data_IF_249363199780
#
_entry.id   IF_249363199780
#
_cell.length_a   1.000
_cell.length_b   1.000
_cell.length_c   1.000
_cell.angle_alpha   90.00
_cell.angle_beta   90.00
_cell.angle_gamma   90.00
#
_symmetry.space_group_name_H-M   'P 1'
#
loop_
_entity.id
_entity.type
_entity.pdbx_description
1 polymer ?
#
# COMPACT_ATOMS: atom_id res chain seq x y z
N UNK A 1 1.35 -25.57 10.37
CA UNK A 1 1.95 -26.95 10.51
C UNK A 1 3.32 -25.43 10.77
N UNK A 2 4.13 -25.34 11.52
CA UNK A 2 4.89 -24.25 11.96
C UNK A 2 5.55 -24.24 10.70
N UNK A 3 6.25 -23.08 9.96
CA UNK A 3 7.66 -23.08 9.25
C UNK A 3 8.69 -23.31 10.03
N UNK A 4 9.34 -24.13 10.36
CA UNK A 4 11.09 -24.78 10.21
C UNK A 4 11.96 -24.17 8.92
N UNK A 5 12.19 -23.01 9.51
CA UNK A 5 13.01 -22.57 8.77
C UNK A 5 13.65 -21.28 9.07
N UNK A 6 12.78 -20.03 9.67
CA UNK A 6 12.96 -18.43 9.76
C UNK A 6 13.29 -18.30 10.69
N UNK A 7 14.85 -17.98 11.20
CA UNK A 7 15.80 -17.49 12.26
C UNK A 7 15.16 -16.21 12.94
N UNK A 8 14.34 -16.58 13.94
CA UNK A 8 14.14 -15.46 14.84
C UNK A 8 15.06 -13.64 14.81
N UNK A 9 14.49 -12.38 14.68
CA UNK A 9 15.46 -11.64 14.98
C UNK A 9 15.87 -11.85 16.44
N UNK A 10 17.33 -11.29 16.14
CA UNK A 10 17.32 -11.46 17.43
C UNK A 10 18.38 -10.15 18.13
N UNK A 11 17.79 -9.58 19.35
CA UNK A 11 18.56 -8.10 20.37
C UNK A 11 20.19 -8.39 20.47
N UNK A 12 20.62 -7.55 20.63
CA UNK A 12 22.08 -7.37 20.76
C UNK A 12 22.48 -8.47 22.37
N UNK A 13 21.43 -8.61 23.08
CA UNK A 13 22.21 -9.94 23.55
C UNK A 13 21.66 -11.15 23.52
N UNK A 14 21.25 -11.39 22.29
CA UNK A 14 21.29 -12.48 21.53
C UNK A 14 19.35 -12.87 22.22
N UNK A 15 18.81 -12.47 22.39
CA UNK A 15 17.11 -12.51 22.72
C UNK A 15 16.49 -12.66 21.24
N UNK A 16 15.11 -13.51 21.27
CA UNK A 16 14.40 -12.87 20.73
C UNK A 16 13.39 -12.08 20.18
N UNK A 17 13.11 -11.50 19.55
CA UNK A 17 12.31 -10.15 19.10
C UNK A 17 11.05 -10.21 18.75
N UNK A 18 10.12 -10.27 18.74
CA UNK A 18 8.49 -10.77 18.41
C UNK A 18 7.27 -9.76 17.94
N UNK A 19 8.04 -8.05 18.49
CA UNK A 19 7.01 -7.20 17.67
C UNK A 19 7.82 -6.22 17.57
N UNK A 20 6.91 -4.86 17.07
CA UNK A 20 7.78 -3.71 16.60
C UNK A 20 7.84 -2.66 17.75
N UNK A 21 7.32 -3.34 18.77
CA UNK A 21 7.58 -2.55 19.79
C UNK A 21 8.96 -2.95 20.47
N UNK A 22 8.88 -4.30 20.67
CA UNK A 22 10.08 -4.52 21.11
C UNK A 22 11.80 -3.77 20.23
N UNK A 23 11.63 -4.28 18.79
CA UNK A 23 12.34 -3.76 18.19
C UNK A 23 12.84 -2.21 18.07
N UNK A 24 11.32 -1.51 18.69
CA UNK A 24 11.56 0.17 18.99
C UNK A 24 12.35 0.46 19.98
N UNK A 25 12.17 -0.54 21.00
CA UNK A 25 12.83 -0.30 22.61
C UNK A 25 14.37 -0.39 22.15
N UNK A 26 15.46 -0.96 21.47
CA UNK A 26 16.47 -1.08 21.07
C UNK A 26 17.20 0.42 20.68
N UNK A 27 18.36 0.18 20.72
CA UNK A 27 18.99 1.55 20.29
C UNK A 27 19.21 2.04 19.11
N UNK A 28 18.78 3.30 18.68
CA UNK A 28 18.54 3.72 16.97
C UNK A 28 19.38 3.37 16.25
N UNK A 29 20.65 2.83 16.20
CA UNK A 29 21.20 2.30 14.91
C UNK A 29 20.65 0.82 15.07
N UNK A 30 20.74 -0.11 16.06
CA UNK A 30 20.22 -1.30 15.82
C UNK A 30 18.57 -1.33 15.23
N UNK A 31 17.73 -0.62 15.72
CA UNK A 31 16.52 -0.86 15.11
C UNK A 31 16.52 0.06 13.57
N UNK A 32 17.07 0.88 13.05
CA UNK A 32 17.48 0.98 11.82
C UNK A 32 18.13 0.21 11.52
N UNK A 33 18.87 -0.57 11.86
CA UNK A 33 19.69 -1.58 10.51
C UNK A 33 18.45 -2.54 10.72
N UNK A 34 17.56 -3.02 11.11
CA UNK A 34 16.56 -3.91 11.75
C UNK A 34 15.95 -3.09 9.98
N UNK A 35 15.17 -1.83 10.42
CA UNK A 35 13.90 -1.83 9.39
C UNK A 35 14.80 -1.16 8.13
N UNK A 36 15.86 -1.26 7.99
CA UNK A 36 16.58 -1.12 6.53
C UNK A 36 16.22 -2.46 5.65
N UNK A 37 16.08 -3.31 6.25
CA UNK A 37 16.15 -4.50 5.79
C UNK A 37 14.47 -4.95 4.55
N UNK A 38 13.40 -4.43 5.00
CA UNK A 38 12.49 -3.90 4.75
C UNK A 38 12.21 -2.82 3.50
N UNK A 39 13.25 -1.98 3.50
CA UNK A 39 13.54 -0.78 2.33
C UNK A 39 13.40 -1.68 0.79
N UNK A 40 12.80 -1.27 0.21
CA UNK A 40 13.50 -1.75 -1.27
C UNK A 40 14.57 -1.65 -2.14
N UNK A 41 15.05 -2.46 -2.58
CA UNK A 41 16.40 -2.49 -3.17
C UNK A 41 16.74 -1.64 -3.80
N UNK A 42 15.48 -1.34 -4.98
CA UNK A 42 15.63 -0.41 -6.16
C UNK A 42 15.90 1.41 -5.55
N UNK A 43 15.59 1.59 -4.09
CA UNK A 43 15.85 2.70 -3.77
C UNK A 43 17.67 2.96 -3.76
N UNK A 44 18.12 1.87 -3.02
CA UNK A 44 19.68 1.80 -3.06
C UNK A 44 20.24 1.80 -4.33
N UNK A 45 20.32 1.00 -5.27
CA UNK A 45 20.45 0.57 -6.57
C UNK A 45 20.24 1.38 -7.85
N UNK A 46 19.04 2.12 -7.45
CA UNK A 46 18.83 3.31 -8.96
C UNK A 46 19.08 4.58 -8.20
N UNK A 47 18.39 4.73 -6.98
CA UNK A 47 18.70 6.35 -6.29
C UNK A 47 19.81 6.78 -5.34
N UNK A 48 20.94 5.68 -5.61
CA UNK A 48 22.22 6.29 -5.04
C UNK A 48 22.33 6.33 -3.63
N UNK A 49 20.89 5.42 -3.08
CA UNK A 49 21.28 5.90 -1.37
C UNK A 49 22.02 4.75 -0.81
N UNK A 50 23.17 5.55 0.48
CA UNK A 50 24.02 4.64 0.75
C UNK A 50 23.12 3.48 1.67
N UNK A 51 23.65 2.08 1.82
CA UNK A 51 22.84 1.38 2.91
C UNK A 51 23.13 1.54 3.98
N UNK A 52 24.86 2.11 4.63
CA UNK A 52 24.89 1.95 6.02
C UNK A 52 24.33 3.15 6.15
N UNK A 53 24.86 4.66 6.05
CA UNK A 53 24.23 5.89 6.13
C UNK A 53 22.83 6.34 6.07
N UNK A 54 22.19 6.17 4.61
CA UNK A 54 20.69 6.47 4.31
C UNK A 54 21.12 7.11 3.80
N UNK A 55 22.51 8.38 3.47
CA UNK A 55 22.54 9.36 2.59
C UNK A 55 22.18 8.91 1.29
N UNK A 56 21.79 10.30 0.75
CA UNK A 56 21.43 10.03 -1.26
C UNK A 56 22.49 11.63 -1.36
N UNK A 57 22.56 11.37 -2.61
CA UNK A 57 23.19 12.81 -3.47
C UNK A 57 21.75 14.27 -3.49
N UNK A 58 22.49 15.46 -3.03
CA UNK A 58 21.14 16.03 -3.24
C UNK A 58 21.23 17.07 -4.00
N UNK A 59 20.37 17.37 -5.24
CA UNK A 59 20.35 18.59 -6.05
C UNK A 59 20.51 19.73 -5.26
N UNK A 60 20.50 19.88 -4.25
CA UNK A 60 20.84 21.56 -3.95
C UNK A 60 22.20 21.72 -2.86
N UNK A 61 22.68 20.52 -2.71
CA UNK A 61 23.65 20.46 -1.84
C UNK A 61 24.43 19.62 -2.49
N UNK A 62 26.37 19.91 -2.66
CA UNK A 62 27.37 19.11 -2.60
C UNK A 62 27.80 17.71 -1.58
N UNK A 63 26.93 18.39 -0.56
CA UNK A 63 26.85 16.96 0.55
C UNK A 63 25.67 16.22 0.40
N UNK A 64 26.30 14.91 0.56
CA UNK A 64 25.00 13.74 0.46
C UNK A 64 24.11 13.83 2.19
N UNK A 65 23.10 13.98 1.87
CA UNK A 65 22.16 13.81 3.32
C UNK A 65 21.51 12.84 3.10
N UNK A 66 20.88 12.41 4.75
CA UNK A 66 20.39 11.54 5.17
C UNK A 66 18.79 11.46 4.52
N UNK A 67 18.31 10.88 3.66
CA UNK A 67 16.96 11.04 3.31
C UNK A 67 15.68 9.52 3.61
N UNK A 68 16.08 8.36 4.56
CA UNK A 68 15.37 7.59 4.76
C UNK A 68 14.94 8.11 6.20
N UNK A 69 13.48 8.49 6.89
CA UNK A 69 13.40 8.61 7.81
C UNK A 69 12.62 7.26 8.52
N UNK A 70 13.20 6.90 9.86
CA UNK A 70 12.35 5.68 10.61
C UNK A 70 11.82 6.36 11.78
N UNK A 71 10.55 6.30 11.44
CA UNK A 71 9.39 6.96 12.89
C UNK A 71 9.24 5.89 13.72
N UNK A 72 9.74 5.59 14.37
CA UNK A 72 10.00 4.19 15.21
C UNK A 72 9.64 4.73 16.83
N UNK A 73 8.58 5.24 17.19
CA UNK A 73 8.34 5.82 18.96
C UNK A 73 8.44 4.82 19.73
N UNK A 74 9.63 4.86 20.89
CA UNK A 74 9.28 3.18 21.65
C UNK A 74 8.41 3.52 22.59
N UNK A 75 8.58 2.37 22.69
CA UNK A 75 6.74 2.41 23.88
C UNK A 75 5.63 1.96 22.60
N UNK A 76 5.75 2.43 21.56
CA UNK A 76 4.80 2.13 20.77
C UNK A 76 5.47 0.90 19.61
N UNK A 77 4.31 0.16 19.31
CA UNK A 77 4.44 -0.98 18.47
C UNK A 77 3.99 -0.29 16.78
N UNK A 78 4.54 0.83 16.87
CA UNK A 78 4.35 1.37 14.97
C UNK A 78 5.74 2.14 14.42
N UNK A 79 5.53 1.75 13.42
CA UNK A 79 6.89 1.70 12.23
C UNK A 79 6.47 2.62 10.98
N UNK A 80 6.74 3.60 10.93
CA UNK A 80 6.28 4.60 9.72
C UNK A 80 7.92 4.64 8.90
N UNK A 81 8.12 4.41 7.55
CA UNK A 81 9.69 4.67 6.85
C UNK A 81 9.18 5.44 5.92
N UNK A 82 10.21 6.88 5.80
CA UNK A 82 9.27 7.80 4.51
C UNK A 82 10.77 7.99 3.90
N UNK A 83 10.62 7.74 2.74
CA UNK A 83 12.00 7.83 1.83
C UNK A 83 11.29 9.16 0.48
N UNK A 84 12.41 10.13 0.61
CA UNK A 84 12.00 11.03 -0.64
C UNK A 84 13.08 11.19 -1.50
N UNK A 85 12.84 10.93 -2.48
CA UNK A 85 14.03 11.22 -3.90
C UNK A 85 14.81 12.73 -2.83
N UNK A 86 14.47 13.69 -2.86
CA UNK A 86 15.08 15.15 -2.71
C UNK A 86 13.98 15.75 -1.75
N UNK A 87 14.38 16.59 -0.63
CA UNK A 87 14.00 17.13 0.84
C UNK A 87 12.71 17.80 0.21
N UNK A 88 12.73 18.43 -1.08
CA UNK A 88 11.49 19.48 -1.66
C UNK A 88 10.76 18.83 -2.45
N UNK A 89 11.38 17.31 -2.51
CA UNK A 89 9.32 16.58 -3.22
C UNK A 89 8.33 16.60 -2.42
N UNK A 90 7.52 16.86 -3.35
CA UNK A 90 5.96 16.44 -2.31
C UNK A 90 5.54 15.57 -1.96
N UNK A 91 5.69 14.62 -2.66
CA UNK A 91 5.43 13.24 -1.88
C UNK A 91 6.44 12.11 -1.90
N UNK A 92 6.50 11.08 -1.04
CA UNK A 92 7.38 10.26 -0.69
C UNK A 92 7.58 9.09 -2.33
N UNK A 93 8.88 8.96 -2.18
CA UNK A 93 9.60 8.20 -3.26
C UNK A 93 9.43 6.53 -3.15
N UNK A 94 8.52 6.24 -1.42
CA UNK A 94 8.73 5.30 -0.77
C UNK A 94 7.82 5.78 0.78
N UNK A 95 6.55 4.95 1.28
CA UNK A 95 6.18 5.08 2.41
C UNK A 95 5.55 3.69 3.06
N UNK A 96 5.62 3.35 3.87
CA UNK A 96 5.30 2.68 4.66
C UNK A 96 4.89 3.00 5.96
N UNK A 97 3.12 2.32 6.18
CA UNK A 97 3.33 2.09 7.82
C UNK A 97 2.87 0.75 8.28
N UNK A 98 2.87 0.64 9.44
CA UNK A 98 2.90 -1.04 10.12
C UNK A 98 3.39 -0.90 11.44
N UNK A 99 1.72 -1.12 12.11
CA UNK A 99 1.68 -1.51 13.40
C UNK A 99 1.55 -3.51 14.18
N UNK A 100 1.93 -3.08 15.07
CA UNK A 100 1.14 -4.28 16.20
C UNK A 100 0.21 -4.34 16.18
N UNK A 101 -0.62 -5.61 16.10
CA UNK A 101 -2.05 -5.89 16.82
C UNK A 101 -1.71 -6.11 18.12
N UNK A 102 -2.99 -6.32 18.85
CA UNK A 102 -3.36 -7.05 20.25
C UNK A 102 -3.37 -8.45 19.93
N UNK A 103 -3.62 -9.11 18.46
CA UNK A 103 -3.85 -10.55 18.17
C UNK A 103 -2.38 -11.22 17.94
N UNK A 104 -1.50 -10.70 18.58
CA UNK A 104 0.16 -11.13 17.91
C UNK A 104 -0.04 -11.08 15.90
N UNK A 105 -0.30 -10.11 15.57
CA UNK A 105 -0.45 -9.73 14.13
C UNK A 105 0.04 -8.53 13.52
N UNK A 106 0.77 -7.98 12.41
CA UNK A 106 1.32 -6.96 11.87
C UNK A 106 0.28 -6.15 10.83
N UNK A 107 -0.31 -5.48 11.32
CA UNK A 107 -0.88 -4.65 10.27
C UNK A 107 -0.49 -3.96 9.01
N UNK A 108 -0.22 -3.97 8.32
CA UNK A 108 -0.06 -3.19 7.20
C UNK A 108 -1.07 -2.29 6.34
N UNK A 109 -0.67 -0.85 7.63
CA UNK A 109 -1.35 0.18 7.45
C UNK A 109 -1.45 0.96 6.06
N UNK A 110 -0.98 1.17 5.42
CA UNK A 110 -0.41 2.15 4.18
C UNK A 110 0.93 1.62 3.58
N UNK A 111 0.88 1.91 2.42
CA UNK A 111 2.18 1.62 1.57
C UNK A 111 1.94 2.53 0.31
N UNK A 112 2.90 2.76 -0.22
CA UNK A 112 2.93 4.02 -1.31
C UNK A 112 4.18 3.59 -1.51
N UNK A 113 4.59 3.61 -3.03
CA UNK A 113 5.66 3.33 -3.75
C UNK A 113 5.49 4.11 -5.21
N UNK A 114 5.75 5.44 -5.20
CA UNK A 114 5.54 6.47 -6.24
C UNK A 114 6.87 6.61 -7.22
N UNK A 115 6.77 6.79 -8.50
CA UNK A 115 7.18 7.34 -9.62
C UNK A 115 7.51 8.97 -9.22
N UNK A 116 8.76 9.31 -8.80
CA UNK A 116 8.80 11.34 -8.88
C UNK A 116 8.43 11.40 -9.99
N UNK A 117 9.04 11.02 -11.18
CA UNK A 117 8.99 11.88 -12.39
C UNK A 117 7.94 11.36 -12.84
N UNK A 118 7.24 10.86 -12.73
CA UNK A 118 5.37 10.64 -13.22
C UNK A 118 4.75 12.27 -12.65
N UNK A 119 3.79 12.71 -14.07
CA UNK A 119 2.94 13.18 -13.61
C UNK A 119 1.95 13.63 -12.08
N UNK A 120 2.28 13.95 -11.36
CA UNK A 120 1.02 14.11 -10.14
C UNK A 120 -0.09 14.70 -10.45
N UNK A 121 -0.99 14.20 -10.12
CA UNK A 121 -2.63 14.50 -9.81
C UNK A 121 -3.08 15.06 -8.50
N UNK A 122 -3.62 15.87 -8.19
CA UNK A 122 -4.07 16.28 -6.70
C UNK A 122 -5.29 15.81 -6.30
N UNK A 123 -5.71 14.54 -6.92
CA UNK A 123 -6.35 14.04 -5.89
C UNK A 123 -7.37 13.82 -4.49
N UNK A 124 -5.33 13.49 -4.00
CA UNK A 124 -5.34 13.79 -2.22
C UNK A 124 -5.79 15.52 -1.55
N UNK A 125 -6.29 16.27 -2.47
CA UNK A 125 -6.35 17.55 -1.92
C UNK A 125 -7.56 18.11 -2.64
N UNK A 126 -8.57 19.26 -2.45
CA UNK A 126 -9.92 19.98 -2.72
C UNK A 126 -9.37 20.85 -3.97
N UNK A 127 -10.25 21.10 -4.65
CA UNK A 127 -9.72 22.43 -5.69
C UNK A 127 -8.69 23.66 -5.04
N UNK A 128 -8.68 23.82 -3.81
CA UNK A 128 -8.25 24.92 -3.26
C UNK A 128 -6.63 24.30 -2.33
N UNK A 129 -6.48 23.02 -2.58
CA UNK A 129 -5.17 22.35 -2.09
C UNK A 129 -5.35 22.05 -0.75
N UNK A 130 -6.29 21.85 0.02
CA UNK A 130 -6.67 21.15 1.13
C UNK A 130 -6.82 19.91 0.97
N UNK A 131 -6.37 18.96 2.31
CA UNK A 131 -6.07 17.70 2.40
C UNK A 131 -7.72 16.93 1.94
N UNK A 132 -8.10 15.95 1.76
CA UNK A 132 -9.33 15.61 1.41
C UNK A 132 -9.65 14.53 1.99
N UNK A 133 -8.73 13.86 2.38
CA UNK A 133 -8.85 12.39 3.77
C UNK A 133 -9.47 11.59 2.39
N UNK A 134 -8.61 11.07 1.60
CA UNK A 134 -9.28 10.19 0.86
C UNK A 134 -10.56 10.38 0.04
N UNK A 135 -10.74 11.53 -0.16
CA UNK A 135 -12.01 12.09 -0.45
C UNK A 135 -13.29 12.22 0.29
N UNK A 136 -13.14 11.52 1.35
CA UNK A 136 -13.92 11.10 2.15
C UNK A 136 -14.66 12.76 2.54
N UNK A 137 -13.69 13.66 2.72
CA UNK A 137 -14.40 15.06 2.92
C UNK A 137 -14.89 16.05 1.77
N UNK A 138 -14.19 15.79 0.58
CA UNK A 138 -14.29 16.62 -0.73
C UNK A 138 -13.49 15.83 -1.68
N UNK A 139 -14.38 16.13 -3.02
CA UNK A 139 -13.68 15.55 -4.13
C UNK A 139 -12.60 16.92 -4.45
N UNK A 140 -11.82 16.52 -5.87
CA UNK A 140 -11.42 17.11 -7.02
C UNK A 140 -11.48 16.36 -8.02
N UNK A 141 -13.08 16.47 -8.70
CA UNK A 141 -13.57 15.93 -9.65
C UNK A 141 -12.34 16.17 -11.12
N UNK A 142 -11.82 17.29 -11.67
CA UNK A 142 -11.24 17.63 -12.62
C UNK A 142 -9.44 17.04 -12.59
N UNK A 143 -9.01 16.58 -11.24
CA UNK A 143 -7.62 15.85 -11.04
C UNK A 143 -7.74 14.55 -11.45
N UNK A 144 -9.13 13.96 -10.47
CA UNK A 144 -9.94 12.72 -10.79
C UNK A 144 -10.26 11.89 -12.20
N UNK A 145 -10.81 12.94 -12.98
CA UNK A 145 -10.99 12.90 -14.59
C UNK A 145 -9.55 12.52 -15.19
N UNK A 146 -8.42 13.75 -14.63
CA UNK A 146 -7.15 13.29 -15.41
C UNK A 146 -6.18 11.99 -15.14
N UNK A 147 -6.24 11.83 -13.81
CA UNK A 147 -5.42 10.56 -13.35
C UNK A 147 -6.45 9.33 -13.44
N UNK A 148 -7.85 9.47 -13.91
CA UNK A 148 -8.70 8.51 -14.35
C UNK A 148 -7.75 7.97 -16.11
N UNK A 149 -7.92 8.94 -16.57
CA UNK A 149 -7.67 9.06 -18.25
C UNK A 149 -5.96 8.46 -18.49
N UNK A 150 -5.38 8.92 -17.21
CA UNK A 150 -3.74 8.58 -17.23
C UNK A 150 -3.34 6.74 -16.84
N UNK A 151 -4.49 6.73 -16.32
CA UNK A 151 -4.70 4.97 -15.79
C UNK A 151 -4.00 5.08 -14.87
N UNK A 152 -4.33 5.76 -13.77
CA UNK A 152 -4.22 5.70 -12.48
C UNK A 152 -5.50 4.77 -11.63
N UNK A 153 -5.44 4.63 -10.51
CA UNK A 153 -6.83 4.26 -9.69
C UNK A 153 -7.25 4.97 -8.16
N UNK A 154 -7.99 5.07 -8.55
CA UNK A 154 -8.20 5.94 -6.69
C UNK A 154 -7.73 5.96 -6.10
N UNK A 155 -7.41 7.44 -5.34
CA UNK A 155 -6.24 7.38 -4.14
C UNK A 155 -4.89 7.15 -4.54
N UNK A 156 -4.72 7.13 -6.29
CA UNK A 156 -3.26 6.94 -6.76
C UNK A 156 -2.88 8.53 -7.17
N UNK A 157 -2.27 9.16 -6.60
CA UNK A 157 -1.57 10.49 -6.99
C UNK A 157 -0.59 10.24 -8.36
N UNK A 158 0.14 9.36 -8.23
CA UNK A 158 1.49 8.89 -9.00
C UNK A 158 1.26 7.87 -9.38
N UNK A 159 2.35 7.53 -10.97
CA UNK A 159 2.29 6.00 -11.66
C UNK A 159 3.39 5.69 -10.13
N UNK A 160 3.19 4.15 -10.22
CA UNK A 160 4.39 3.58 -9.02
C UNK A 160 5.01 2.76 -9.77
N UNK A 161 6.40 2.64 -8.91
CA UNK A 161 7.51 2.33 -9.79
C UNK A 161 7.15 0.80 -10.04
N UNK A 162 6.38 0.24 -9.58
CA UNK A 162 5.84 -1.69 -9.71
C UNK A 162 6.71 -2.65 -8.98
N UNK A 163 7.40 -1.79 -7.92
CA UNK A 163 8.34 -2.36 -6.72
C UNK A 163 7.79 -3.24 -5.45
N UNK A 164 6.15 -3.23 -5.55
CA UNK A 164 5.60 -3.66 -4.31
C UNK A 164 5.72 -4.90 -4.15
N UNK A 165 6.05 -5.95 -5.34
CA UNK A 165 6.09 -6.93 -5.03
C UNK A 165 7.38 -7.64 -4.42
N UNK A 166 8.48 -6.82 -5.02
CA UNK A 166 9.80 -7.28 -4.30
C UNK A 166 9.97 -6.35 -2.28
N UNK A 167 9.22 -5.18 -2.17
CA UNK A 167 8.88 -4.94 -1.06
C UNK A 167 8.16 -5.75 -0.22
N UNK A 168 7.10 -6.25 -0.47
CA UNK A 168 6.56 -7.36 0.26
C UNK A 168 6.56 -8.86 0.14
N UNK A 169 7.43 -9.27 -0.62
CA UNK A 169 8.35 -10.75 -0.34
C UNK A 169 9.40 -10.20 1.07
N UNK A 170 10.27 -9.21 0.79
CA UNK A 170 11.21 -8.48 1.96
C UNK A 170 10.40 -8.46 3.45
N UNK A 171 9.14 -7.46 3.28
CA UNK A 171 8.25 -7.25 4.27
C UNK A 171 7.72 -8.66 5.22
N UNK A 172 7.07 -9.66 4.05
CA UNK A 172 6.51 -10.88 4.56
C UNK A 172 8.17 -11.83 5.34
N UNK A 173 9.23 -12.09 5.12
CA UNK A 173 10.53 -12.62 6.05
C UNK A 173 10.28 -11.28 6.93
N UNK A 174 10.54 -10.59 7.24
CA UNK A 174 10.82 -9.57 8.41
C UNK A 174 9.64 -10.17 9.31
N UNK A 175 8.44 -10.21 8.70
CA UNK A 175 7.15 -10.50 9.54
C UNK A 175 7.51 -12.32 10.20
N UNK A 176 8.00 -13.07 9.35
CA UNK A 176 8.28 -14.19 10.13
C UNK A 176 9.51 -13.97 10.88
N UNK A 177 10.08 -13.30 10.63
CA UNK A 177 11.40 -13.58 11.81
C UNK A 177 10.98 -12.55 12.93
N UNK A 178 9.91 -12.47 13.39
CA UNK A 178 8.93 -11.93 14.28
C UNK A 178 8.38 -12.90 15.04
N UNK A 179 8.31 -14.02 14.39
CA UNK A 179 7.40 -15.30 14.77
C UNK A 179 6.05 -15.42 14.42
N UNK A 180 5.84 -13.96 13.87
CA UNK A 180 4.27 -13.69 13.49
C UNK A 180 3.70 -14.40 12.10
N UNK A 181 2.60 -14.81 12.24
CA UNK A 181 2.01 -15.47 10.65
C UNK A 181 1.16 -14.75 10.32
N UNK A 182 0.58 -13.97 10.51
CA UNK A 182 -0.70 -13.02 10.13
C UNK A 182 -0.26 -11.84 9.84
N UNK A 183 -0.60 -11.23 8.35
CA UNK A 183 -0.45 -9.70 8.21
C UNK A 183 -1.83 -8.91 8.01
N UNK A 184 -2.49 -8.38 8.40
CA UNK A 184 -3.78 -7.64 8.17
C UNK A 184 -3.72 -6.38 7.55
N UNK A 185 -4.71 -5.86 6.71
CA UNK A 185 -4.51 -4.89 5.95
C UNK A 185 -5.86 -4.27 5.72
N UNK A 186 -5.89 -3.18 5.25
CA UNK A 186 -7.76 -2.42 4.75
C UNK A 186 -7.17 -1.74 3.69
N UNK A 187 -7.58 -2.39 2.25
CA UNK A 187 -7.34 -1.74 0.53
C UNK A 187 -7.31 -0.62 0.87
N UNK A 188 -8.22 0.18 1.24
CA UNK A 188 -8.74 1.56 0.90
C UNK A 188 -9.39 2.01 -0.57
N UNK A 189 -9.23 0.93 -1.43
CA UNK A 189 -10.37 0.91 -2.74
C UNK A 189 -10.65 -0.46 -3.56
N UNK A 190 -11.17 -0.60 -4.29
CA UNK A 190 -11.46 -2.12 -4.75
C UNK A 190 -10.35 -2.82 -5.48
N UNK A 191 -9.50 -1.49 -5.98
CA UNK A 191 -8.56 -2.16 -7.49
C UNK A 191 -7.49 -2.28 -6.08
N UNK A 192 -7.23 -2.11 -5.24
CA UNK A 192 -6.57 -2.86 -4.18
C UNK A 192 -6.68 -3.64 -3.85
N UNK A 193 -7.59 -4.01 -3.24
CA UNK A 193 -8.32 -5.35 -2.83
C UNK A 193 -7.91 -6.05 -3.68
N UNK A 194 -8.50 -6.05 -5.22
CA UNK A 194 -8.04 -6.86 -5.94
C UNK A 194 -6.42 -6.89 -6.35
N UNK A 195 -5.60 -5.95 -6.59
CA UNK A 195 -4.52 -6.16 -6.32
C UNK A 195 -3.87 -7.33 -4.87
N UNK A 196 -3.90 -7.02 -3.75
CA UNK A 196 -3.79 -7.88 -2.32
C UNK A 196 -4.07 -9.16 -2.69
N UNK A 197 -5.52 -9.93 -3.68
CA UNK A 197 -5.31 -11.16 -3.98
C UNK A 197 -3.96 -11.88 -4.56
N UNK A 198 -3.31 -11.25 -5.82
CA UNK A 198 -2.53 -11.42 -6.30
C UNK A 198 -1.25 -11.43 -5.66
N UNK A 199 -1.01 -11.36 -4.56
CA UNK A 199 -0.21 -11.36 -3.34
C UNK A 199 -0.54 -12.45 -2.18
N UNK A 200 -1.52 -13.30 -2.56
CA UNK A 200 -2.02 -13.99 -1.31
C UNK A 200 -3.32 -13.76 -0.54
N UNK A 201 -3.55 -13.02 -0.66
CA UNK A 201 -4.33 -12.46 0.54
C UNK A 201 -5.57 -13.03 0.59
N UNK A 202 -6.54 -13.03 1.52
CA UNK A 202 -8.10 -13.62 1.28
C UNK A 202 -8.07 -12.54 2.44
N UNK A 203 -9.94 -12.32 2.74
CA UNK A 203 -10.55 -11.61 3.50
C UNK A 203 -10.96 -12.21 5.07
N UNK A 204 -10.76 -11.15 5.32
CA UNK A 204 -11.51 -11.22 6.94
C UNK A 204 -12.92 -11.32 6.62
N UNK A 205 -13.12 -9.68 5.97
CA UNK A 205 -14.53 -9.54 5.48
C UNK A 205 -14.54 -8.94 4.24
N UNK A 206 -15.74 -8.71 3.66
CA UNK A 206 -16.02 -8.52 2.35
C UNK A 206 -15.97 -9.23 1.50
N UNK A 207 -15.40 -10.62 1.18
CA UNK A 207 -15.48 -11.55 0.52
C UNK A 207 -16.51 -11.41 -0.36
N UNK A 208 -17.84 -11.94 -0.02
CA UNK A 208 -18.98 -11.96 -0.65
C UNK A 208 -19.38 -10.31 -1.65
N UNK A 209 -18.94 -9.42 -0.62
CA UNK A 209 -19.22 -8.33 -1.60
C UNK A 209 -18.14 -7.91 -2.92
N UNK A 210 -17.32 -8.55 -2.58
CA UNK A 210 -16.09 -8.65 -3.83
C UNK A 210 -16.91 -9.39 -4.86
N UNK A 211 -17.11 -10.93 -4.74
CA UNK A 211 -17.62 -11.59 -5.47
C UNK A 211 -19.29 -11.24 -6.19
N UNK A 212 -20.08 -10.72 -5.43
CA UNK A 212 -21.11 -9.82 -5.99
C UNK A 212 -21.05 -8.82 -7.02
N UNK A 213 -19.75 -7.80 -6.45
CA UNK A 213 -19.39 -6.67 -7.22
C UNK A 213 -18.65 -7.34 -8.71
N UNK A 214 -18.02 -8.24 -8.74
CA UNK A 214 -17.56 -8.74 -10.07
C UNK A 214 -19.26 -9.56 -10.99
N UNK A 215 -19.74 -10.35 -9.82
CA UNK A 215 -20.91 -10.86 -11.06
C UNK A 215 -21.57 -9.72 -11.35
N UNK A 216 -21.95 -8.69 -10.72
CA UNK A 216 -22.87 -7.60 -11.21
C UNK A 216 -22.28 -6.67 -12.26
N UNK A 217 -20.47 -6.35 -12.56
CA UNK A 217 -20.41 -5.96 -13.69
C UNK A 217 -19.83 -7.14 -14.97
N UNK A 218 -20.29 -8.11 -14.59
CA UNK A 218 -20.89 -9.04 -15.50
C UNK A 218 -21.91 -8.75 -16.73
N UNK A 219 -22.28 -9.09 -18.23
CA UNK A 219 -22.96 -8.84 -18.94
C UNK A 219 -24.21 -8.71 -18.34
N UNK A 220 -25.46 -8.11 -18.24
CA UNK A 220 -26.72 -7.86 -17.68
C UNK A 220 -26.90 -8.20 -16.10
N UNK A 221 -25.60 -7.85 -15.62
CA UNK A 221 -25.37 -7.28 -13.98
C UNK A 221 -26.26 -5.92 -13.74
N UNK A 222 -26.51 -5.59 -12.53
CA UNK A 222 -26.99 -4.10 -12.44
C UNK A 222 -26.04 -3.34 -12.35
N UNK A 223 -24.78 -3.35 -12.09
CA UNK A 223 -23.86 -2.41 -12.17
C UNK A 223 -23.35 -2.03 -13.11
N UNK A 224 -22.96 -3.09 -14.34
CA UNK A 224 -23.10 -2.81 -15.71
C UNK A 224 -24.42 -2.17 -16.14
N UNK A 225 -25.11 -2.34 -16.12
CA UNK A 225 -26.94 -1.47 -16.51
C UNK A 225 -27.30 0.04 -15.64
N UNK A 226 -25.63 0.65 -14.57
CA UNK A 226 -25.67 1.85 -14.22
C UNK A 226 -24.49 2.82 -14.72
N UNK A 227 -23.35 1.71 -15.62
CA UNK A 227 -22.74 2.52 -16.28
C UNK A 227 -23.39 3.06 -17.43
N UNK A 228 -24.62 4.23 -17.42
CA UNK A 228 -25.21 5.02 -18.20
C UNK A 228 -25.07 5.95 -18.82
N UNK A 229 -23.12 6.88 -18.60
CA UNK A 229 -22.83 7.82 -19.29
C UNK A 229 -22.83 8.93 -18.26
N UNK A 230 -23.48 9.17 -17.65
CA UNK A 230 -24.10 10.31 -16.26
C UNK A 230 -22.74 10.91 -15.88
N UNK A 231 -22.21 10.02 -15.78
CA UNK A 231 -20.53 10.48 -15.21
C UNK A 231 -19.37 10.32 -15.84
N UNK A 232 -18.17 11.19 -15.90
CA UNK A 232 -17.23 10.01 -16.49
C UNK A 232 -16.57 9.14 -15.84
N UNK A 233 -16.76 8.28 -15.16
CA UNK A 233 -16.97 7.47 -14.36
C UNK A 233 -18.00 6.13 -14.73
N UNK A 234 -18.41 6.21 -15.04
CA UNK A 234 -19.65 5.33 -15.48
C UNK A 234 -20.27 5.17 -16.78
N UNK A 235 -18.89 5.73 -17.75
CA UNK A 235 -19.09 5.33 -19.05
C UNK A 235 -18.92 3.68 -19.44
N UNK A 236 -19.73 3.37 -20.35
CA UNK A 236 -19.44 2.19 -20.70
C UNK A 236 -18.16 1.55 -21.68
N UNK A 237 -17.73 0.46 -20.93
CA UNK A 237 -16.92 -0.21 -20.95
C UNK A 237 -15.87 0.05 -19.55
N UNK A 238 -16.03 0.59 -18.68
CA UNK A 238 -15.32 0.73 -17.44
C UNK A 238 -15.44 -0.77 -16.47
N UNK A 239 -16.83 -1.39 -16.94
CA UNK A 239 -16.84 -2.66 -16.29
C UNK A 239 -15.40 -3.83 -16.78
N UNK A 240 -14.90 -3.49 -18.21
CA UNK A 240 -14.03 -3.83 -18.64
C UNK A 240 -13.02 -4.65 -17.85
N UNK A 241 -12.44 -3.50 -16.98
CA UNK A 241 -11.33 -3.45 -16.30
C UNK A 241 -11.46 -3.32 -14.98
N UNK A 242 -10.46 -3.74 -13.81
CA UNK A 242 -10.63 -3.47 -12.64
C UNK A 242 -10.31 -2.43 -11.91
N UNK A 243 -9.53 -1.33 -12.91
CA UNK A 243 -9.36 0.28 -12.55
C UNK A 243 -10.28 0.96 -12.57
N UNK A 244 -11.52 0.30 -14.08
CA UNK A 244 -12.41 1.03 -14.42
C UNK A 244 -13.89 0.95 -13.10
N UNK A 245 -13.95 -0.39 -12.77
CA UNK A 245 -14.51 -0.45 -12.06
C UNK A 245 -14.45 0.09 -10.31
N UNK A 246 -13.26 0.30 -10.37
CA UNK A 246 -12.85 0.77 -9.17
C UNK A 246 -13.13 2.42 -9.37
N UNK A 247 -13.32 2.87 -10.16
CA UNK A 247 -13.59 4.16 -10.47
C UNK A 247 -15.01 4.76 -10.66
N UNK A 248 -16.28 3.60 -10.57
CA UNK A 248 -17.47 3.37 -10.69
C UNK A 248 -17.94 3.55 -9.52
N UNK A 249 -16.94 2.68 -8.67
CA UNK A 249 -17.01 2.86 -7.56
C UNK A 249 -17.30 3.85 -6.73
N UNK A 250 -15.72 4.42 -6.64
CA UNK A 250 -15.64 5.98 -6.02
C UNK A 250 -16.50 6.78 -6.70
N UNK A 251 -17.12 6.74 -7.46
CA UNK A 251 -17.93 7.68 -8.19
C UNK A 251 -19.33 7.35 -7.78
N UNK A 252 -19.33 6.22 -6.42
CA UNK A 252 -20.71 5.76 -6.22
C UNK A 252 -21.77 5.13 -6.94
N UNK A 253 -21.18 4.06 -8.23
CA UNK A 253 -22.20 3.22 -8.84
C UNK A 253 -22.77 2.20 -7.70
N UNK A 254 -22.35 2.17 -6.69
CA UNK A 254 -23.08 1.29 -5.47
C UNK A 254 -23.71 1.87 -4.80
N UNK A 255 -25.09 1.32 -4.60
CA UNK A 255 -26.18 1.39 -3.69
C UNK A 255 -25.98 1.63 -1.87
N UNK A 256 -24.59 1.34 -1.82
CA UNK A 256 -24.41 1.11 0.31
C UNK A 256 -22.55 1.67 -0.53
N UNK A 257 -21.94 2.26 0.83
CA UNK A 257 -20.46 2.17 0.52
C UNK A 257 -20.01 1.38 0.71
N UNK A 258 -18.31 1.66 -0.34
CA UNK A 258 -17.98 0.48 -0.78
C UNK A 258 -16.69 0.45 0.95
N UNK A 259 -17.20 -0.45 2.09
CA UNK A 259 -16.82 -0.24 3.30
C UNK A 259 -16.77 -1.72 4.20
N UNK A 260 -15.92 -1.88 5.27
CA UNK A 260 -15.76 -3.44 5.87
C UNK A 260 -14.75 -4.08 5.20
N UNK A 261 -13.83 -3.74 4.38
CA UNK A 261 -12.92 -4.55 3.97
C UNK A 261 -12.03 -4.94 4.71
N UNK A 262 -11.72 -6.19 5.34
CA UNK A 262 -10.34 -6.32 5.61
C UNK A 262 -10.00 -7.64 5.12
N UNK A 263 -8.84 -7.96 4.68
CA UNK A 263 -7.88 -8.90 3.98
C UNK A 263 -6.85 -9.52 5.18
N UNK A 264 -6.35 -10.39 5.08
CA UNK A 264 -5.24 -11.30 5.80
C UNK A 264 -4.44 -11.96 4.53
N UNK A 265 -3.08 -11.97 4.96
CA UNK A 265 -2.00 -12.97 4.69
C UNK A 265 -1.66 -13.70 5.64
N UNK A 266 -1.50 -15.02 5.09
CA UNK A 266 -0.79 -16.14 6.03
C UNK A 266 0.39 -16.40 5.31
N UNK A 267 1.49 -15.58 6.36
CA UNK A 267 2.82 -16.00 5.99
C UNK A 267 3.57 -16.89 5.55
N UNK A 268 4.08 -16.79 4.29
CA UNK A 268 4.45 -18.07 3.30
C UNK A 268 3.37 -18.67 2.98
N UNK A 269 2.34 -18.64 2.62
CA UNK A 269 1.31 -19.31 2.07
C UNK A 269 0.23 -18.33 1.17
N UNK A 270 -0.04 -18.45 0.42
CA UNK A 270 -0.49 -18.05 -0.72
C UNK A 270 -2.21 -18.70 -1.07
N UNK A 271 -3.19 -17.53 -0.51
CA UNK A 271 -4.26 -17.70 -0.27
C UNK A 271 -5.13 -18.27 -1.75
N UNK A 272 -4.96 -18.05 -3.16
CA UNK A 272 -5.12 -18.43 -3.99
C UNK A 272 -6.52 -17.69 -4.79
N UNK A 273 -6.73 -16.90 -3.85
CA UNK A 273 -7.73 -16.06 -3.99
C UNK A 273 -7.96 -15.02 -5.44
N UNK A 274 -9.18 -15.24 -6.51
CA UNK A 274 -9.73 -14.32 -7.57
C UNK A 274 -10.92 -13.90 -7.47
N UNK A 275 -11.36 -13.25 -6.87
CA UNK A 275 -12.97 -12.48 -6.68
C UNK A 275 -13.23 -12.11 -8.10
N UNK A 276 -12.17 -11.80 -9.18
CA UNK A 276 -12.42 -10.96 -10.51
C UNK A 276 -11.98 -12.13 -11.59
N UNK A 277 -13.07 -12.06 -12.03
CA UNK A 277 -12.69 -13.21 -13.68
C UNK A 277 -12.11 -12.36 -14.48
N UNK A 278 -12.38 -10.98 -14.81
CA UNK A 278 -12.02 -10.42 -16.06
C UNK A 278 -10.35 -9.58 -15.50
N UNK A 279 -9.23 -10.40 -16.37
CA UNK A 279 -8.05 -10.38 -15.86
C UNK A 279 -7.02 -8.54 -16.48
N UNK A 280 -7.93 -7.83 -17.16
CA UNK A 280 -7.71 -6.52 -17.75
C UNK A 280 -7.65 -5.40 -16.31
N UNK A 281 -6.43 -5.21 -16.37
CA UNK A 281 -6.27 -4.69 -14.80
C UNK A 281 -5.98 -3.07 -15.83
#
# INVERSE_FOLDING_TARGET
MAQTGTTNLLDPDGLPLFSIKEINALAQAQKESIYSTIVPAMIFDEYGFDRHTFTAPSKLSTMSENRINFICPQGLGLLRIEIRRDADDQDCLFFVEVADTPYHQIELSFCLINDPDSPRFNIDRDEQGRENSFATVRRNLPEEIKAMKAGLSPNQVRRGLKAFKDFFAQFEKFVAALGIDIIIAEPLSYSNAVRYEKYGFDYITGKQLMLWIDREFQPGGILTARLDGSTPFRQQGMEATVRGRSWAIHDGILAQPWDDIKIYKTVGQHAEINTVVTHVY
#
